data_IF_580486267311
#
_entry.id   IF_580486267311
#
_cell.length_a   1.000
_cell.length_b   1.000
_cell.length_c   1.000
_cell.angle_alpha   90.00
_cell.angle_beta   90.00
_cell.angle_gamma   90.00
#
_symmetry.space_group_name_H-M   'P 1'
#
loop_
_entity.id
_entity.type
_entity.pdbx_description
1 polymer ?
#
# COMPACT_ATOMS: atom_id res chain seq x y z
N UNK A 1 8.40 -20.72 17.40
CA UNK A 1 8.06 -21.15 15.97
C UNK A 1 7.82 -19.52 15.76
N UNK A 2 8.21 -17.99 14.53
CA UNK A 2 7.89 -17.05 14.63
C UNK A 2 7.83 -16.71 13.33
N UNK A 3 6.56 -15.87 13.12
CA UNK A 3 6.40 -15.14 11.64
C UNK A 3 5.89 -16.13 10.81
N UNK A 4 4.07 -16.52 10.30
CA UNK A 4 3.83 -16.82 9.19
C UNK A 4 4.50 -15.71 8.21
N UNK A 5 5.08 -16.20 6.96
CA UNK A 5 5.55 -15.67 5.59
C UNK A 5 4.27 -14.78 5.31
N UNK A 6 4.30 -13.70 5.37
CA UNK A 6 3.34 -12.76 4.95
C UNK A 6 3.65 -12.60 3.21
N UNK A 7 3.26 -13.67 2.34
CA UNK A 7 3.76 -13.92 1.09
C UNK A 7 2.70 -12.81 0.31
N UNK A 8 2.73 -12.39 -1.15
CA UNK A 8 1.80 -11.33 -1.94
C UNK A 8 0.39 -12.80 -2.43
N UNK A 9 0.42 -13.90 -1.70
CA UNK A 9 -0.72 -14.35 -1.75
C UNK A 9 -1.37 -14.90 -0.45
N UNK A 10 -1.13 -14.35 0.99
CA UNK A 10 -1.41 -14.57 2.17
C UNK A 10 -1.52 -13.27 2.36
N UNK A 11 -1.21 -11.67 2.05
CA UNK A 11 -1.03 -10.74 2.94
C UNK A 11 -2.70 -10.37 2.79
N UNK A 12 -3.32 -10.87 1.77
CA UNK A 12 -5.12 -10.43 2.16
C UNK A 12 -5.69 -11.83 2.82
N UNK A 13 -5.15 -12.35 3.07
CA UNK A 13 -5.61 -13.64 4.60
C UNK A 13 -5.48 -12.84 5.59
N UNK A 14 -7.18 -13.32 6.14
CA UNK A 14 -7.63 -12.51 7.28
C UNK A 14 -8.03 -10.88 6.96
N UNK A 15 -8.14 -10.46 5.73
CA UNK A 15 -8.67 -8.63 5.36
C UNK A 15 -7.45 -7.73 5.56
N UNK A 16 -6.44 -8.36 6.09
CA UNK A 16 -5.86 -7.56 6.50
C UNK A 16 -4.93 -6.28 5.31
N UNK A 17 -4.95 -6.85 4.39
CA UNK A 17 -4.86 -5.77 3.32
C UNK A 17 -5.91 -4.65 3.06
N UNK A 18 -6.93 -5.06 2.81
CA UNK A 18 -8.35 -4.10 3.09
C UNK A 18 -8.40 -3.59 3.71
N UNK A 19 -8.82 -4.23 5.17
CA UNK A 19 -8.10 -2.84 6.54
C UNK A 19 -7.36 -1.86 5.89
N UNK A 20 -6.39 -2.11 5.71
CA UNK A 20 -5.00 -1.73 5.89
C UNK A 20 -5.23 -0.46 4.84
N UNK A 21 -5.91 -0.86 3.70
CA UNK A 21 -6.41 0.13 2.37
C UNK A 21 -7.42 0.94 3.05
N UNK A 22 -8.20 0.55 3.45
CA UNK A 22 -9.70 1.20 3.98
C UNK A 22 -9.15 2.34 5.05
N UNK A 23 -8.04 2.16 5.85
CA UNK A 23 -7.60 2.70 6.93
C UNK A 23 -6.76 4.33 5.90
N UNK A 24 -6.37 3.73 5.17
CA UNK A 24 -5.35 4.54 3.67
C UNK A 24 -6.15 5.82 3.59
N UNK A 25 -5.76 7.19 4.45
CA UNK A 25 -6.25 8.14 3.76
C UNK A 25 -5.28 8.64 2.65
N UNK A 26 -6.19 8.48 1.89
CA UNK A 26 -6.50 8.93 0.10
C UNK A 26 -5.98 9.99 0.12
N UNK A 27 -6.15 11.38 1.04
CA UNK A 27 -6.17 12.87 0.93
C UNK A 27 -4.82 13.25 1.10
N UNK A 28 -4.06 12.10 2.34
CA UNK A 28 -2.60 12.42 2.74
C UNK A 28 -1.71 11.46 1.61
N UNK A 29 -2.07 10.20 1.20
CA UNK A 29 -1.56 9.37 0.12
C UNK A 29 -1.45 10.49 -1.15
N UNK A 30 -2.58 11.19 -1.60
CA UNK A 30 -2.48 11.94 -2.73
C UNK A 30 -1.46 13.12 -2.34
N UNK A 31 -1.54 13.82 -1.31
CA UNK A 31 -0.61 14.84 -1.07
C UNK A 31 1.07 14.50 -1.38
N UNK A 32 1.31 13.46 -0.70
CA UNK A 32 2.53 12.49 -1.02
C UNK A 32 3.17 12.29 -2.09
N UNK A 33 2.14 11.47 -3.18
CA UNK A 33 3.13 11.51 -4.13
C UNK A 33 2.53 12.51 -5.45
N UNK A 34 1.84 13.50 -4.42
CA UNK A 34 2.05 14.87 -5.45
C UNK A 34 3.22 15.88 -5.22
N UNK A 35 3.85 15.47 -4.44
CA UNK A 35 4.47 16.07 -3.29
C UNK A 35 5.62 15.25 -4.74
N UNK A 36 6.49 13.98 -4.24
CA UNK A 36 6.89 12.98 -5.10
C UNK A 36 7.17 13.37 -6.26
N UNK A 37 6.05 13.87 -6.84
CA UNK A 37 6.21 13.34 -8.54
C UNK A 37 6.43 15.14 -8.75
N UNK A 38 6.02 15.99 -8.01
CA UNK A 38 5.76 17.55 -8.36
C UNK A 38 4.44 17.44 -9.45
N UNK A 39 3.30 16.70 -9.70
CA UNK A 39 2.52 16.86 -10.49
C UNK A 39 0.90 16.18 -9.94
N UNK A 40 0.29 17.22 -9.77
CA UNK A 40 -0.88 16.64 -9.28
C UNK A 40 -1.46 15.48 -10.20
N UNK A 41 -1.87 14.50 -9.23
CA UNK A 41 -2.48 13.26 -9.34
C UNK A 41 -4.16 12.95 -9.75
N UNK A 42 -4.56 12.82 -10.45
CA UNK A 42 -6.11 12.13 -10.45
C UNK A 42 -5.81 10.95 -9.14
N UNK A 43 -7.40 11.06 -8.75
CA UNK A 43 -7.82 10.25 -7.56
C UNK A 43 -7.49 8.98 -7.72
N UNK A 44 -7.69 8.32 -8.75
CA UNK A 44 -8.15 7.30 -9.48
C UNK A 44 -6.64 6.57 -9.79
N UNK A 45 -5.63 7.60 -9.91
CA UNK A 45 -4.18 7.47 -9.84
C UNK A 45 -3.39 6.88 -8.64
N UNK A 46 -3.92 8.00 -7.62
CA UNK A 46 -4.07 7.93 -6.27
C UNK A 46 -4.15 6.33 -6.02
N UNK A 47 -5.58 6.26 -6.13
CA UNK A 47 -5.65 4.71 -5.65
C UNK A 47 -4.90 3.45 -6.01
N UNK A 48 -4.53 3.89 -7.54
CA UNK A 48 -3.59 2.72 -8.05
C UNK A 48 -2.69 2.43 -7.23
N UNK A 49 -1.90 3.83 -6.83
CA UNK A 49 -0.54 3.97 -6.64
C UNK A 49 -0.26 3.40 -5.13
N UNK A 50 -1.62 3.53 -4.45
CA UNK A 50 -1.29 3.22 -2.74
C UNK A 50 -2.05 1.99 -3.05
N UNK A 51 -2.99 1.57 -3.77
CA UNK A 51 -2.54 -0.35 -3.83
C UNK A 51 -1.37 -1.14 -4.13
N UNK A 52 -0.81 -0.53 -4.99
CA UNK A 52 1.00 -0.88 -5.51
C UNK A 52 1.70 -0.84 -4.49
N UNK A 53 2.08 0.45 -4.00
CA UNK A 53 2.56 0.99 -2.95
C UNK A 53 2.67 0.04 -1.87
N UNK A 54 1.06 -0.47 -1.21
CA UNK A 54 1.13 -1.32 -0.03
C UNK A 54 1.14 -2.64 -0.51
N UNK A 55 1.05 -3.24 -1.74
CA UNK A 55 1.56 -4.64 -2.32
C UNK A 55 2.71 -4.68 -2.13
N UNK A 56 3.61 -3.54 -2.74
CA UNK A 56 5.38 -3.34 -2.97
C UNK A 56 5.65 -3.20 -1.70
N UNK A 57 5.26 -2.89 -0.34
CA UNK A 57 5.97 -2.62 1.00
C UNK A 57 5.70 -3.47 1.67
N UNK A 58 4.56 -4.01 1.38
CA UNK A 58 4.20 -5.57 2.30
C UNK A 58 5.47 -7.00 1.51
N UNK A 59 5.26 -7.28 0.92
CA UNK A 59 6.03 -7.63 -0.16
C UNK A 59 7.54 -7.90 -0.32
N UNK A 60 7.92 -6.64 -0.17
CA UNK A 60 9.19 -6.12 -0.03
C UNK A 60 10.00 -6.15 1.45
N UNK A 61 8.61 -5.99 2.14
CA UNK A 61 8.92 -6.27 4.02
C UNK A 61 10.01 -7.59 4.35
N UNK A 62 10.33 -7.97 3.18
CA UNK A 62 11.98 -8.76 3.39
C UNK A 62 12.96 -7.94 3.44
N UNK A 63 13.37 -7.78 5.18
CA UNK A 63 14.12 -6.76 5.58
C UNK A 63 15.27 -7.95 5.31
N UNK A 64 16.32 -7.50 4.75
CA UNK A 64 17.80 -7.89 5.23
C UNK A 64 18.24 -7.43 6.07
#
# INVERSE_FOLDING_TARGET
MLVSDITASNINDYGRFDELKESADIAKAKAYFEKQTGKQLPMYKVHIAIDKFLKDYITKGEYE
#
